data_IF_090830671837
#
_entry.id   IF_090830671837
#
_cell.length_a   1.000
_cell.length_b   1.000
_cell.length_c   1.000
_cell.angle_alpha   90.00
_cell.angle_beta   90.00
_cell.angle_gamma   90.00
#
_symmetry.space_group_name_H-M   'P 1'
#
loop_
_entity.id
_entity.type
_entity.pdbx_description
1 polymer ?
#
# COMPACT_ATOMS: atom_id res chain seq x y z
N UNK A 1 21.66 14.51 12.96
CA UNK A 1 21.82 14.67 11.60
C UNK A 1 20.36 15.30 11.19
N UNK A 2 21.10 17.02 10.26
CA UNK A 2 19.84 17.25 9.97
C UNK A 2 20.63 16.64 8.44
N UNK A 3 19.19 16.15 7.76
CA UNK A 3 19.04 15.90 6.21
C UNK A 3 18.72 17.16 5.79
N UNK A 4 20.00 17.03 4.46
CA UNK A 4 19.95 17.90 3.48
C UNK A 4 18.64 17.26 2.31
N UNK A 5 17.48 18.34 2.43
CA UNK A 5 16.70 17.64 1.16
C UNK A 5 16.20 18.13 -0.10
N UNK A 6 17.11 18.14 -1.04
CA UNK A 6 17.16 18.79 -2.25
C UNK A 6 15.65 18.43 -2.76
N UNK A 7 15.25 19.93 -3.21
CA UNK A 7 13.73 19.92 -4.33
C UNK A 7 14.27 19.67 -5.36
N UNK A 8 15.26 19.17 -6.27
CA UNK A 8 15.38 19.31 -7.51
C UNK A 8 15.11 17.83 -8.08
N UNK A 9 15.35 16.90 -7.34
CA UNK A 9 15.48 15.78 -7.28
C UNK A 9 13.76 14.83 -6.88
N UNK A 10 13.28 15.86 -6.36
CA UNK A 10 11.61 15.12 -6.98
C UNK A 10 11.09 15.65 -7.92
N UNK A 11 11.68 16.81 -8.97
CA UNK A 11 11.04 16.74 -10.15
C UNK A 11 11.32 15.46 -10.89
N UNK A 12 11.98 14.31 -10.55
CA UNK A 12 12.32 13.30 -11.15
C UNK A 12 11.28 12.37 -10.76
N UNK A 13 10.77 12.51 -10.03
CA UNK A 13 9.51 11.69 -9.24
C UNK A 13 8.18 12.25 -9.88
N UNK A 14 7.91 13.20 -9.97
CA UNK A 14 7.05 14.21 -10.52
C UNK A 14 7.24 13.80 -12.28
N UNK A 15 7.85 13.62 -13.10
CA UNK A 15 8.46 13.23 -14.56
C UNK A 15 8.15 12.02 -14.50
N UNK A 16 8.08 11.04 -13.88
CA UNK A 16 7.93 9.51 -13.84
C UNK A 16 6.65 8.96 -13.55
N UNK A 17 5.73 10.34 -12.65
CA UNK A 17 4.52 9.69 -12.53
C UNK A 17 3.61 10.25 -13.74
N UNK A 18 4.04 11.42 -14.29
CA UNK A 18 3.08 11.88 -15.86
C UNK A 18 3.79 10.99 -16.88
N UNK A 19 4.82 10.54 -16.89
CA UNK A 19 4.88 9.49 -18.15
C UNK A 19 3.93 8.44 -17.56
N UNK A 20 3.99 8.28 -16.52
CA UNK A 20 3.47 6.22 -15.92
C UNK A 20 1.88 6.99 -16.25
N UNK A 21 1.23 8.04 -16.18
CA UNK A 21 -0.47 8.60 -16.46
C UNK A 21 -0.28 8.43 -18.25
N UNK A 22 -0.03 8.09 -19.07
CA UNK A 22 0.03 7.64 -20.26
C UNK A 22 -1.24 7.37 -20.77
N UNK A 23 -1.71 6.51 -20.18
CA UNK A 23 -2.80 5.38 -21.04
C UNK A 23 -4.33 6.48 -20.10
N UNK A 24 -3.48 6.74 -18.99
CA UNK A 24 -5.20 7.96 -18.88
C UNK A 24 -6.26 8.50 -19.53
N UNK A 25 -6.19 9.03 -20.29
CA UNK A 25 -6.70 10.14 -21.42
C UNK A 25 -7.72 8.91 -22.10
N UNK A 26 -6.92 7.69 -22.43
CA UNK A 26 -7.65 6.57 -23.56
C UNK A 26 -8.29 5.56 -22.63
N UNK A 27 -8.24 5.29 -20.99
CA UNK A 27 -9.05 4.57 -20.31
C UNK A 27 -10.19 5.42 -19.77
N UNK A 28 -9.74 7.26 -19.53
CA UNK A 28 -10.66 7.62 -18.96
C UNK A 28 -12.02 7.71 -20.04
N UNK A 29 -11.36 7.70 -21.19
CA UNK A 29 -12.54 7.62 -22.40
C UNK A 29 -13.47 6.80 -22.38
N UNK A 30 -12.65 5.43 -22.95
CA UNK A 30 -13.32 4.38 -23.56
C UNK A 30 -13.34 3.40 -22.46
N UNK A 31 -12.25 3.36 -21.64
CA UNK A 31 -12.91 2.48 -19.96
C UNK A 31 -12.11 0.95 -21.06
N UNK A 32 -13.26 -0.21 -20.40
CA UNK A 32 -12.55 -1.39 -20.66
C UNK A 32 -12.80 -1.41 -22.58
N UNK A 33 -13.50 -0.53 -23.46
CA UNK A 33 -13.41 -0.26 -24.95
C UNK A 33 -11.71 -0.40 -25.34
N UNK A 34 -11.10 0.12 -24.68
CA UNK A 34 -9.78 0.54 -25.24
C UNK A 34 -9.03 -0.85 -25.49
N UNK A 35 -9.23 -1.94 -25.19
CA UNK A 35 -8.63 -2.78 -25.98
C UNK A 35 -9.00 -3.24 -27.23
N UNK A 36 -8.08 -3.32 -28.38
CA UNK A 36 -7.38 -4.23 -29.31
C UNK A 36 -6.07 -4.41 -29.73
N UNK A 37 -5.35 -3.42 -29.39
CA UNK A 37 -4.14 -3.25 -30.46
C UNK A 37 -2.94 -3.50 -29.68
N UNK A 38 -1.86 -4.06 -29.90
CA UNK A 38 -0.60 -4.76 -29.81
C UNK A 38 0.45 -4.48 -28.29
N UNK A 39 1.09 -5.21 -28.01
CA UNK A 39 1.99 -5.52 -26.98
C UNK A 39 2.00 -5.43 -25.75
N UNK A 40 1.43 -6.46 -24.97
CA UNK A 40 0.65 -6.60 -23.37
C UNK A 40 2.78 -6.91 -22.97
N UNK A 41 3.50 -7.08 -23.54
CA UNK A 41 4.97 -7.57 -23.14
C UNK A 41 5.67 -6.13 -22.75
N UNK A 42 5.82 -5.53 -23.52
CA UNK A 42 6.71 -3.87 -24.10
C UNK A 42 5.67 -2.82 -22.72
N UNK A 43 4.24 -2.96 -22.41
CA UNK A 43 3.56 -2.14 -21.80
C UNK A 43 3.96 -2.90 -20.41
N UNK A 44 3.97 -4.03 -19.69
CA UNK A 44 4.84 -4.66 -18.47
C UNK A 44 5.95 -4.09 -18.56
N UNK A 45 6.85 -3.83 -19.64
CA UNK A 45 8.88 -4.01 -18.88
C UNK A 45 8.82 -2.24 -18.90
N UNK A 46 8.20 -1.47 -19.69
CA UNK A 46 8.30 0.27 -19.71
C UNK A 46 7.68 0.51 -18.28
N UNK A 47 6.56 0.24 -17.92
CA UNK A 47 5.89 0.76 -16.81
C UNK A 47 6.55 -0.10 -15.10
N UNK A 48 7.06 -1.24 -15.58
CA UNK A 48 7.94 -2.26 -14.51
C UNK A 48 9.68 -1.27 -14.07
N UNK A 49 10.01 -0.97 -15.32
CA UNK A 49 10.89 -0.37 -15.20
C UNK A 49 10.86 1.57 -14.66
N UNK A 50 9.82 2.09 -15.13
CA UNK A 50 9.15 3.24 -14.12
C UNK A 50 8.93 3.37 -12.96
N UNK A 51 8.28 2.08 -12.90
CA UNK A 51 7.80 2.07 -11.04
C UNK A 51 8.70 1.51 -10.70
N UNK A 52 10.25 1.03 -10.70
CA UNK A 52 11.27 0.48 -10.06
C UNK A 52 12.32 1.59 -9.77
N UNK A 53 12.13 2.50 -11.07
CA UNK A 53 13.10 3.85 -11.16
C UNK A 53 11.97 5.06 -9.93
N UNK A 54 10.78 5.17 -9.86
CA UNK A 54 10.15 5.49 -8.99
C UNK A 54 10.33 5.57 -7.80
N UNK A 55 10.52 4.21 -7.73
CA UNK A 55 10.40 3.41 -6.08
C UNK A 55 12.08 3.51 -5.43
N UNK A 56 12.73 3.48 -6.42
CA UNK A 56 14.52 3.89 -6.04
C UNK A 56 14.73 5.02 -5.42
N UNK A 57 14.49 5.70 -7.08
CA UNK A 57 14.59 7.39 -6.31
C UNK A 57 13.71 7.95 -5.56
N UNK A 58 12.93 6.99 -4.26
CA UNK A 58 11.71 7.59 -4.13
C UNK A 58 12.09 9.26 -3.20
N UNK A 59 12.40 10.13 -3.98
CA UNK A 59 12.70 11.15 -3.33
C UNK A 59 11.88 12.28 -3.20
N UNK A 60 10.77 12.34 -3.21
CA UNK A 60 9.28 13.12 -2.62
C UNK A 60 9.08 12.29 -1.13
N UNK A 61 9.41 11.41 -0.98
CA UNK A 61 9.33 10.44 0.54
C UNK A 61 10.30 10.45 1.31
N UNK A 62 10.45 10.76 2.94
CA UNK A 62 10.95 11.52 3.65
C UNK A 62 11.69 10.19 4.44
N UNK A 63 10.71 9.02 4.09
CA UNK A 63 11.93 7.42 4.32
C UNK A 63 13.11 7.31 3.45
N UNK A 64 12.84 7.81 2.32
CA UNK A 64 14.37 7.75 1.45
C UNK A 64 15.11 8.24 2.49
N UNK A 65 15.12 9.56 3.03
CA UNK A 65 16.21 10.24 3.55
C UNK A 65 16.65 9.06 4.85
N UNK A 66 15.79 9.16 6.08
CA UNK A 66 15.48 8.34 6.69
C UNK A 66 16.10 6.85 6.78
N UNK A 67 15.73 5.82 5.41
CA UNK A 67 16.85 4.59 5.21
C UNK A 67 18.47 4.98 5.12
N UNK A 68 18.27 6.32 4.35
CA UNK A 68 20.17 6.35 4.12
C UNK A 68 20.09 6.51 5.20
N UNK A 69 20.45 7.43 6.39
CA UNK A 69 20.93 7.70 7.15
C UNK A 69 20.85 6.54 8.47
N UNK A 70 19.84 5.35 8.70
CA UNK A 70 19.71 4.48 8.90
C UNK A 70 20.86 3.17 7.93
N UNK A 71 20.90 3.46 7.11
CA UNK A 71 21.93 2.36 6.11
C UNK A 71 22.92 2.84 6.42
N UNK A 72 23.47 4.18 6.39
CA UNK A 72 25.14 4.53 6.53
C UNK A 72 25.63 4.11 7.98
N UNK A 73 24.74 4.31 9.07
CA UNK A 73 24.91 3.89 10.23
C UNK A 73 25.30 2.18 10.67
N UNK A 74 24.13 1.55 9.74
CA UNK A 74 24.82 0.02 9.89
C UNK A 74 25.69 -0.58 9.34
N UNK A 75 26.57 0.48 7.97
CA UNK A 75 27.45 -0.15 7.97
C UNK A 75 28.94 0.85 8.37
N UNK A 76 28.26 1.70 9.01
CA UNK A 76 29.61 2.47 9.91
C UNK A 76 29.72 1.74 11.40
N UNK A 77 29.06 1.33 11.91
CA UNK A 77 28.46 0.68 13.22
C UNK A 77 28.50 -0.77 13.29
N UNK A 78 28.00 -1.45 12.42
CA UNK A 78 27.72 -2.78 12.39
C UNK A 78 26.11 -2.71 13.08
N UNK A 79 26.22 -1.60 13.77
CA UNK A 79 24.63 -2.19 14.78
C UNK A 79 23.30 -2.65 14.30
N UNK A 80 22.54 -3.46 14.01
CA UNK A 80 21.35 -4.34 14.11
C UNK A 80 20.03 -3.50 14.52
N UNK A 81 19.69 -2.19 14.01
CA UNK A 81 18.66 -1.11 14.98
C UNK A 81 17.85 -1.15 13.44
N UNK A 82 16.46 -1.21 13.88
CA UNK A 82 15.35 -0.55 13.02
C UNK A 82 14.81 -2.13 12.00
N UNK A 83 15.73 -3.04 10.83
CA UNK A 83 14.77 -3.56 10.21
C UNK A 83 15.17 -4.91 10.33
N UNK A 84 14.48 -5.71 9.50
CA UNK A 84 14.30 -6.90 9.65
C UNK A 84 15.36 -7.90 9.32
N UNK A 85 15.84 -9.01 10.03
CA UNK A 85 16.99 -9.66 9.68
C UNK A 85 17.13 -10.08 7.76
N UNK A 86 16.17 -10.19 7.46
CA UNK A 86 16.68 -9.80 5.71
C UNK A 86 17.25 -8.75 5.12
N UNK A 87 17.20 -8.04 5.86
CA UNK A 87 17.50 -6.73 4.90
C UNK A 87 19.17 -6.32 5.64
N UNK A 88 19.29 -6.56 7.06
CA UNK A 88 20.58 -6.66 7.44
C UNK A 88 21.71 -7.45 6.59
N UNK A 89 20.79 -8.41 6.55
CA UNK A 89 21.76 -10.08 5.32
C UNK A 89 21.62 -9.07 3.91
N UNK A 90 21.29 -8.56 3.16
CA UNK A 90 21.53 -7.95 1.85
C UNK A 90 22.59 -6.83 1.97
N UNK A 91 22.36 -5.71 3.52
CA UNK A 91 23.31 -4.89 3.80
C UNK A 91 24.80 -5.31 3.59
N UNK A 92 25.02 -6.95 4.66
CA UNK A 92 26.02 -7.04 4.48
C UNK A 92 27.01 -7.83 3.56
N UNK A 93 25.53 -8.63 2.99
CA UNK A 93 26.33 -9.65 2.25
C UNK A 93 26.42 -9.47 0.76
N UNK A 94 25.47 -8.11 0.43
CA UNK A 94 25.33 -7.71 -1.19
C UNK A 94 25.66 -6.33 -1.79
N UNK A 95 25.64 -5.61 -0.77
CA UNK A 95 25.95 -4.28 -1.44
C UNK A 95 25.91 -3.26 0.21
N UNK A 96 27.06 -2.50 -0.51
CA UNK A 96 27.47 -1.46 0.62
C UNK A 96 26.66 -0.29 -0.15
N UNK A 97 26.46 0.11 -1.04
CA UNK A 97 25.37 1.25 -1.02
C UNK A 97 24.10 1.08 -1.30
N UNK A 98 23.58 2.15 -0.86
CA UNK A 98 21.87 2.35 -0.43
C UNK A 98 21.38 2.43 -1.30
N UNK A 99 21.87 2.83 -2.61
CA UNK A 99 20.83 2.94 -3.90
C UNK A 99 20.91 1.88 -4.32
N UNK A 100 21.77 0.88 -4.34
CA UNK A 100 21.80 -0.32 -4.96
C UNK A 100 20.39 -1.30 -3.93
N UNK A 101 20.93 -0.74 -2.59
CA UNK A 101 19.99 -1.69 -1.80
C UNK A 101 18.43 -1.22 -1.59
N UNK A 102 18.13 -0.17 -1.93
CA UNK A 102 16.72 0.07 -2.23
C UNK A 102 16.01 -0.51 -3.79
N UNK A 103 17.18 -0.43 -4.60
CA UNK A 103 17.01 -1.54 -6.19
C UNK A 103 16.51 -2.88 -5.59
N UNK A 104 17.01 -3.42 -4.87
CA UNK A 104 16.81 -4.52 -4.65
C UNK A 104 15.66 -4.87 -3.90
N UNK A 105 15.46 -4.14 -3.00
CA UNK A 105 14.06 -4.58 -2.13
C UNK A 105 12.79 -3.76 -2.51
N UNK A 106 12.80 -2.66 -3.89
CA UNK A 106 11.70 -2.09 -4.34
C UNK A 106 11.65 -2.53 -5.42
N UNK A 107 12.48 -2.98 -6.28
CA UNK A 107 12.68 -3.89 -7.62
C UNK A 107 11.86 -5.17 -7.16
N UNK A 108 12.41 -6.19 -6.52
CA UNK A 108 11.58 -7.12 -6.10
C UNK A 108 10.01 -7.07 -5.49
N UNK A 109 9.62 -5.62 -4.79
CA UNK A 109 8.11 -5.19 -4.87
C UNK A 109 7.20 -5.37 -5.70
N UNK A 110 8.11 -4.69 -6.70
CA UNK A 110 7.42 -4.41 -8.34
C UNK A 110 7.25 -5.27 -8.67
N UNK A 111 8.44 -6.59 -9.33
CA UNK A 111 8.58 -7.40 -9.85
C UNK A 111 7.38 -8.48 -9.26
N UNK A 112 7.19 -8.61 -8.53
CA UNK A 112 6.34 -9.51 -7.58
C UNK A 112 4.57 -9.13 -7.55
N UNK A 113 4.90 -8.06 -7.68
CA UNK A 113 3.41 -7.11 -7.59
C UNK A 113 2.78 -7.15 -9.01
N UNK A 114 3.44 -7.28 -10.11
CA UNK A 114 3.30 -7.34 -11.57
C UNK A 114 3.27 -9.08 -12.04
N UNK A 115 4.15 -9.56 -11.59
CA UNK A 115 4.10 -11.14 -11.54
C UNK A 115 2.54 -11.33 -11.14
N UNK A 116 2.02 -11.20 -10.10
CA UNK A 116 0.47 -11.18 -9.31
C UNK A 116 -0.35 -10.71 -10.15
N UNK A 117 -0.20 -9.54 -10.47
CA UNK A 117 -1.45 -8.82 -11.84
C UNK A 117 -1.29 -9.89 -13.02
N UNK A 118 -0.28 -10.42 -13.60
CA UNK A 118 0.06 -11.01 -14.51
C UNK A 118 -0.94 -12.58 -14.41
N UNK A 119 -0.39 -13.10 -13.41
CA UNK A 119 -0.86 -14.20 -12.89
C UNK A 119 -2.71 -14.45 -12.83
N UNK A 120 -3.41 -13.17 -11.90
CA UNK A 120 -4.69 -13.15 -12.24
C UNK A 120 -4.79 -12.55 -13.25
N UNK A 121 -4.19 -12.53 -14.61
CA UNK A 121 -4.88 -12.42 -15.91
C UNK A 121 -5.62 -11.21 -16.03
N UNK A 122 -5.39 -9.47 -15.21
CA UNK A 122 -5.86 -8.66 -15.34
C UNK A 122 -5.20 -8.24 -16.51
N UNK A 123 -6.11 -7.05 -17.00
CA UNK A 123 -5.83 -6.30 -18.29
C UNK A 123 -4.37 -5.30 -17.93
N UNK A 124 -3.49 -5.54 -18.65
CA UNK A 124 -1.94 -4.82 -18.31
C UNK A 124 -2.17 -3.22 -18.53
N UNK A 125 -2.82 -2.61 -19.28
CA UNK A 125 -2.79 -0.81 -19.11
C UNK A 125 -3.91 -0.31 -18.07
N UNK A 126 -4.91 -1.59 -18.17
CA UNK A 126 -5.95 -0.69 -17.32
C UNK A 126 -4.72 -0.87 -15.80
N UNK A 127 -4.84 -2.61 -15.16
CA UNK A 127 -4.30 -2.51 -14.09
C UNK A 127 -2.98 -1.77 -13.80
N UNK A 128 -2.39 -1.35 -14.37
CA UNK A 128 -1.12 -0.55 -14.23
C UNK A 128 -1.58 0.48 -14.19
N UNK A 129 -2.19 1.13 -14.50
CA UNK A 129 -2.79 2.54 -14.33
C UNK A 129 -3.46 2.90 -13.53
N UNK A 130 -4.74 1.31 -12.39
CA UNK A 130 -4.95 1.43 -11.38
C UNK A 130 -3.64 1.15 -10.76
N UNK A 131 -3.13 0.30 -10.57
CA UNK A 131 -1.73 -0.12 -9.76
C UNK A 131 -1.16 1.52 -9.45
N UNK A 132 -0.47 2.50 -10.69
CA UNK A 132 -0.47 3.49 -10.32
C UNK A 132 -1.26 4.78 -10.00
N UNK A 133 -2.61 4.51 -9.96
CA UNK A 133 -3.18 5.22 -9.61
C UNK A 133 -3.67 5.35 -8.00
N UNK A 134 -3.43 4.43 -7.48
CA UNK A 134 -3.80 3.59 -6.04
C UNK A 134 -2.65 3.46 -5.21
N UNK A 135 -1.41 2.51 -5.68
CA UNK A 135 -0.51 2.54 -4.59
C UNK A 135 0.54 2.91 -4.93
N UNK A 136 0.94 3.48 -6.00
CA UNK A 136 2.38 4.45 -6.18
C UNK A 136 2.77 5.44 -5.28
N UNK A 137 1.90 6.36 -4.09
CA UNK A 137 2.26 6.49 -2.63
C UNK A 137 2.59 5.63 -1.91
N UNK A 138 2.66 4.47 -2.47
CA UNK A 138 3.07 3.54 -1.00
C UNK A 138 3.98 2.59 -1.16
N UNK A 139 3.67 2.51 -2.05
CA UNK A 139 5.04 1.34 -2.57
C UNK A 139 6.41 1.72 -2.62
N UNK A 140 6.50 3.09 -2.79
CA UNK A 140 7.93 3.88 -2.51
C UNK A 140 8.48 3.77 -1.01
N UNK A 141 7.00 3.57 -0.46
CA UNK A 141 7.74 4.55 1.06
C UNK A 141 8.06 3.21 2.38
N UNK A 142 7.17 2.15 1.75
CA UNK A 142 7.57 1.17 3.16
C UNK A 142 8.21 0.01 2.39
N UNK A 143 9.57 -0.40 3.31
CA UNK A 143 10.23 -1.53 2.84
C UNK A 143 9.39 -2.98 2.97
N UNK A 144 8.19 -2.93 4.15
CA UNK A 144 7.49 -3.68 3.95
C UNK A 144 6.31 -4.53 3.02
N UNK A 145 6.10 -3.55 2.02
CA UNK A 145 5.45 -3.80 1.16
C UNK A 145 6.27 -5.26 0.14
N UNK A 146 7.60 -5.16 0.09
CA UNK A 146 8.03 -6.41 -0.27
C UNK A 146 7.32 -7.67 0.64
N UNK A 147 7.28 -7.74 1.87
CA UNK A 147 6.44 -8.83 2.35
C UNK A 147 5.23 -9.35 1.75
N UNK A 148 4.16 -7.69 1.88
CA UNK A 148 2.56 -7.85 0.91
C UNK A 148 3.22 -8.13 0.03
N UNK A 149 3.53 -7.94 -0.80
CA UNK A 149 3.83 -8.69 -2.68
C UNK A 149 4.41 -10.10 -2.44
N UNK A 150 4.72 -10.09 -1.76
CA UNK A 150 5.41 -11.57 -1.68
C UNK A 150 3.94 -12.48 -1.37
N UNK A 151 3.43 -12.13 -0.29
CA UNK A 151 2.51 -12.62 0.62
C UNK A 151 1.24 -12.56 -0.44
N UNK A 152 0.56 -11.71 -1.13
CA UNK A 152 -0.43 -12.13 -2.15
C UNK A 152 0.15 -12.31 -3.41
N UNK A 153 1.64 -12.48 -3.83
CA UNK A 153 2.20 -13.48 -5.03
C UNK A 153 1.91 -15.22 -4.58
N UNK A 154 1.92 -15.05 -2.95
CA UNK A 154 1.66 -16.35 -2.32
C UNK A 154 0.24 -17.03 -2.44
N UNK A 155 -0.35 -15.98 -2.23
CA UNK A 155 -1.86 -15.94 -2.36
C UNK A 155 -2.56 -16.46 -3.66
N UNK A 156 -1.78 -15.87 -4.68
CA UNK A 156 -2.42 -16.05 -5.95
C UNK A 156 -2.52 -17.51 -6.53
N UNK A 157 -1.44 -18.07 -5.48
CA UNK A 157 -1.27 -19.80 -6.17
C UNK A 157 -2.54 -19.88 -5.71
N UNK A 158 -3.05 -19.75 -4.21
CA UNK A 158 -4.16 -20.86 -3.86
C UNK A 158 -5.37 -19.83 -4.23
N UNK A 159 -6.02 -19.03 -4.42
CA UNK A 159 -6.84 -18.43 -5.19
C UNK A 159 -7.74 -18.27 -6.44
N UNK A 160 -6.01 -18.83 -6.89
CA UNK A 160 -5.80 -19.25 -8.64
C UNK A 160 -5.18 -20.10 -9.01
N UNK A 161 -5.18 -21.87 -8.41
CA UNK A 161 -4.38 -22.77 -8.61
C UNK A 161 -3.90 -23.07 -10.17
N UNK A 162 -2.61 -23.25 -9.89
CA UNK A 162 -1.73 -23.88 -11.26
C UNK A 162 -2.50 -25.15 -11.85
N UNK A 163 -1.95 -25.79 -12.69
CA UNK A 163 -2.41 -27.35 -13.27
C UNK A 163 -2.52 -28.45 -12.19
N UNK A 164 -1.33 -28.35 -11.32
CA UNK A 164 -1.45 -29.42 -10.40
C UNK A 164 -1.34 -28.37 -8.76
N UNK A 165 -2.94 -28.64 -8.48
CA UNK A 165 -3.66 -27.94 -7.33
C UNK A 165 -2.28 -28.36 -5.92
N UNK A 166 -2.09 -29.09 -5.81
CA UNK A 166 -1.59 -29.55 -4.26
C UNK A 166 0.03 -28.64 -4.41
N UNK A 167 0.98 -29.01 -5.46
CA UNK A 167 1.96 -28.36 -5.54
C UNK A 167 1.72 -26.66 -5.56
N UNK A 168 0.27 -26.16 -6.44
CA UNK A 168 0.35 -24.80 -6.10
C UNK A 168 -0.30 -24.44 -4.55
N UNK A 169 -1.27 -25.04 -4.17
CA UNK A 169 -1.15 -24.44 -2.63
C UNK A 169 0.14 -24.53 -1.80
N UNK A 170 1.22 -25.82 -1.55
CA UNK A 170 2.20 -25.91 -0.97
C UNK A 170 2.98 -24.62 -0.98
N UNK A 171 3.60 -24.05 -2.55
CA UNK A 171 4.07 -23.35 -2.92
C UNK A 171 3.44 -22.00 -2.40
N UNK A 172 1.92 -21.81 -2.60
CA UNK A 172 1.44 -20.71 -2.30
C UNK A 172 1.81 -20.14 -0.39
N UNK A 173 1.50 -21.60 0.45
CA UNK A 173 1.78 -21.27 1.53
C UNK A 173 2.99 -21.37 2.03
N UNK A 174 4.35 -21.75 1.27
CA UNK A 174 5.64 -21.31 1.49
C UNK A 174 6.03 -19.96 1.61
N UNK A 175 4.90 -19.34 0.08
CA UNK A 175 5.46 -17.84 0.11
C UNK A 175 4.92 -17.01 1.31
N UNK A 176 3.96 -17.26 1.84
CA UNK A 176 3.05 -17.00 2.85
C UNK A 176 3.73 -16.75 3.95
N UNK A 177 4.00 -17.89 3.93
CA UNK A 177 5.20 -18.17 5.22
C UNK A 177 6.63 -17.73 5.39
N UNK A 178 7.25 -17.14 3.85
CA UNK A 178 8.24 -16.22 3.57
C UNK A 178 7.85 -14.46 3.78
N UNK A 179 6.87 -14.43 3.69
CA UNK A 179 6.13 -12.73 3.98
C UNK A 179 6.66 -12.23 5.44
N UNK A 180 5.91 -13.09 6.05
CA UNK A 180 6.82 -13.14 7.87
C UNK A 180 7.56 -12.39 8.04
N UNK A 181 8.82 -12.84 7.34
CA UNK A 181 10.17 -12.60 7.55
C UNK A 181 10.64 -11.17 6.81
N UNK A 182 9.88 -10.54 6.36
CA UNK A 182 10.11 -9.10 5.71
C UNK A 182 9.12 -8.16 6.18
N UNK A 183 8.14 -8.38 7.28
CA UNK A 183 7.99 -7.17 8.25
C UNK A 183 7.08 -8.16 9.07
N UNK A 184 7.37 -7.02 10.33
CA UNK A 184 6.79 -7.19 11.52
C UNK A 184 5.30 -7.92 11.74
N UNK A 185 5.10 -6.60 10.84
CA UNK A 185 3.39 -6.64 11.08
C UNK A 185 2.62 -7.60 9.73
N UNK A 186 3.22 -8.07 9.16
CA UNK A 186 2.48 -9.50 8.38
C UNK A 186 1.82 -10.53 9.11
N UNK A 187 2.24 -10.61 9.98
CA UNK A 187 1.55 -11.60 10.98
C UNK A 187 -0.18 -11.11 10.75
N UNK A 188 -0.52 -9.43 11.26
CA UNK A 188 -1.92 -9.10 10.83
C UNK A 188 -2.44 -9.76 9.71
N UNK A 189 -1.31 -9.70 8.25
CA UNK A 189 -2.30 -9.97 7.03
C UNK A 189 -2.19 -10.67 6.79
N UNK A 190 -1.60 -11.93 7.44
CA UNK A 190 -2.12 -13.51 7.02
C UNK A 190 -2.77 -14.07 8.11
N UNK A 191 -2.89 -13.28 9.04
CA UNK A 191 -4.31 -13.41 9.65
C UNK A 191 -5.33 -13.34 9.30
N UNK A 192 -5.51 -12.05 8.40
CA UNK A 192 -6.72 -11.57 7.52
C UNK A 192 -7.22 -12.46 6.35
N UNK A 193 -6.13 -13.30 5.79
CA UNK A 193 -6.11 -13.83 4.82
C UNK A 193 -7.47 -15.16 5.53
N UNK A 194 -7.09 -15.44 6.56
CA UNK A 194 -8.18 -16.65 7.18
C UNK A 194 -9.70 -16.17 7.20
N UNK A 195 -10.38 -14.66 6.71
CA UNK A 195 -11.51 -14.12 6.53
C UNK A 195 -11.53 -14.48 4.90
N UNK A 196 -11.32 -14.67 4.16
CA UNK A 196 -11.33 -14.95 3.08
C UNK A 196 -11.84 -15.94 2.22
N UNK A 197 -11.94 -16.97 2.90
CA UNK A 197 -12.86 -17.54 2.28
C UNK A 197 -14.50 -17.81 2.98
N UNK A 198 -14.51 -16.52 3.86
CA UNK A 198 -15.95 -16.17 4.02
C UNK A 198 -17.12 -15.72 3.37
N UNK A 199 -18.08 -15.66 3.02
CA UNK A 199 -18.87 -14.83 2.43
C UNK A 199 -19.43 -13.54 3.02
N UNK A 200 -19.13 -12.50 1.75
CA UNK A 200 -19.75 -10.97 2.59
C UNK A 200 -20.92 -10.84 1.43
N UNK A 201 -22.01 -10.96 2.59
CA UNK A 201 -23.51 -10.47 1.68
C UNK A 201 -23.85 -9.47 2.11
N UNK A 202 -24.93 -8.72 1.80
CA UNK A 202 -25.95 -7.98 2.33
C UNK A 202 -26.37 -7.86 4.03
N UNK A 203 -26.53 -8.96 4.58
CA UNK A 203 -26.91 -9.16 6.33
C UNK A 203 -25.56 -8.51 6.54
N UNK A 204 -24.37 -9.38 6.42
CA UNK A 204 -23.20 -8.99 7.01
C UNK A 204 -22.22 -7.73 6.63
N UNK A 205 -22.48 -7.41 5.97
CA UNK A 205 -22.23 -5.42 5.47
C UNK A 205 -23.08 -4.53 6.43
N UNK A 206 -24.72 -4.95 6.53
CA UNK A 206 -25.02 -4.31 7.26
C UNK A 206 -25.15 -4.30 8.61
N UNK A 207 -24.73 -5.29 9.58
CA UNK A 207 -24.34 -6.27 10.73
C UNK A 207 -22.94 -5.38 10.79
N UNK A 208 -22.02 -5.17 10.02
CA UNK A 208 -20.46 -4.60 10.40
C UNK A 208 -20.78 -3.34 10.34
N UNK A 209 -21.56 -2.28 9.56
CA UNK A 209 -22.07 -1.09 9.85
C UNK A 209 -22.66 -0.81 10.67
N UNK A 210 -23.61 -1.72 11.64
CA UNK A 210 -24.30 -1.53 12.65
C UNK A 210 -23.53 -1.44 14.17
N UNK A 211 -22.35 -2.34 13.89
CA UNK A 211 -21.86 -2.60 15.35
C UNK A 211 -20.05 -2.08 15.06
N UNK A 212 -20.37 -1.65 13.79
CA UNK A 212 -19.09 -0.59 13.98
C UNK A 212 -18.87 0.54 15.31
N UNK A 213 -19.83 1.24 15.79
CA UNK A 213 -19.82 2.21 16.94
C UNK A 213 -18.98 1.43 18.45
N UNK A 214 -19.70 -0.05 18.15
CA UNK A 214 -19.59 -0.99 19.52
C UNK A 214 -17.96 -1.00 19.53
N UNK A 215 -17.92 -2.10 18.02
CA UNK A 215 -16.16 -2.37 18.06
C UNK A 215 -15.23 -1.08 18.28
N UNK A 216 -15.49 0.12 17.75
CA UNK A 216 -14.48 1.41 18.05
C UNK A 216 -14.63 1.25 19.60
N UNK A 217 -15.39 1.23 19.77
CA UNK A 217 -15.40 1.73 21.45
C UNK A 217 -14.39 0.41 22.47
N UNK A 218 -14.79 -0.65 21.79
CA UNK A 218 -14.41 -2.14 22.66
C UNK A 218 -13.23 -1.52 22.22
N UNK A 219 -12.49 -1.72 20.69
CA UNK A 219 -10.89 -1.36 20.78
C UNK A 219 -10.35 -0.67 21.27
N UNK A 220 -10.53 0.43 21.16
CA UNK A 220 -10.43 1.60 22.32
C UNK A 220 -9.96 1.41 23.79
N UNK A 221 -10.91 0.45 24.45
CA UNK A 221 -10.92 0.12 25.65
C UNK A 221 -9.59 -1.22 25.93
N UNK A 222 -9.29 -1.94 24.75
CA UNK A 222 -8.69 -3.25 24.87
C UNK A 222 -7.25 -2.73 24.69
N UNK A 223 -6.93 -1.42 23.54
CA UNK A 223 -5.67 -1.05 23.60
C UNK A 223 -5.16 -0.34 24.50
N UNK A 224 -5.84 0.55 25.66
CA UNK A 224 -6.15 1.70 27.00
C UNK A 224 -5.63 0.25 27.90
N UNK A 225 -5.98 -0.54 27.92
CA UNK A 225 -5.84 -1.77 28.78
C UNK A 225 -4.55 -2.71 28.76
N UNK A 226 -4.23 -2.94 27.67
CA UNK A 226 -2.84 -3.20 26.74
C UNK A 226 -1.88 -2.61 27.14
N UNK A 227 -2.16 -0.65 26.79
CA UNK A 227 -0.75 -0.01 26.90
C UNK A 227 -0.68 0.73 28.65
N UNK A 228 -1.89 0.63 29.48
CA UNK A 228 -1.66 0.56 30.67
C UNK A 228 -1.21 -0.83 31.67
N UNK A 229 -1.42 -2.30 31.54
CA UNK A 229 -1.28 -2.89 31.99
C UNK A 229 0.00 -3.46 31.49
N UNK A 230 1.31 -2.95 30.16
CA UNK A 230 2.25 -3.61 30.04
C UNK A 230 2.19 -5.21 28.97
N UNK A 231 0.78 -5.23 29.55
CA UNK A 231 0.30 -7.13 29.56
C UNK A 231 0.91 -7.76 28.13
N UNK A 232 1.32 -6.70 26.90
CA UNK A 232 2.03 -7.40 26.13
C UNK A 232 3.55 -7.24 26.43
N UNK A 233 3.44 -8.30 27.31
CA UNK A 233 4.97 -8.80 27.13
C UNK A 233 5.87 -9.28 25.80
N UNK A 234 5.63 -8.75 24.98
CA UNK A 234 6.57 -8.53 23.45
C UNK A 234 7.43 -7.47 23.94
N UNK A 235 8.56 -7.63 23.96
CA UNK A 235 9.96 -6.24 24.37
C UNK A 235 9.09 -5.31 23.83
N UNK A 236 8.40 -3.93 24.45
CA UNK A 236 8.23 -3.21 24.39
C UNK A 236 9.22 -1.99 23.44
N UNK A 237 10.40 -2.19 23.99
CA UNK A 237 11.68 -1.92 23.50
C UNK A 237 11.71 -2.40 22.16
N UNK A 238 11.73 -3.90 21.88
CA UNK A 238 11.66 -4.26 20.87
C UNK A 238 11.02 -4.06 19.42
N UNK A 239 10.08 -3.69 19.76
CA UNK A 239 8.82 -3.13 18.42
C UNK A 239 8.86 -1.62 18.30
N UNK A 240 9.91 -0.70 19.39
CA UNK A 240 9.93 0.79 18.82
C UNK A 240 8.47 1.41 19.26
N UNK A 241 7.54 0.73 19.96
CA UNK A 241 6.47 1.31 19.95
C UNK A 241 6.45 2.45 21.00
N UNK A 242 6.89 2.48 22.35
CA UNK A 242 7.23 3.39 22.79
C UNK A 242 8.00 5.17 22.28
N UNK A 243 8.79 5.30 21.27
CA UNK A 243 9.08 5.85 20.05
C UNK A 243 8.84 6.12 18.72
N UNK A 244 7.67 5.07 18.38
CA UNK A 244 6.99 5.72 17.49
C UNK A 244 5.40 6.32 17.88
N UNK A 245 4.94 6.09 18.89
CA UNK A 245 3.81 6.18 19.64
C UNK A 245 4.80 7.93 20.02
N UNK A 246 5.63 8.20 20.93
CA UNK A 246 5.74 9.46 20.94
C UNK A 246 6.02 10.35 19.69
N UNK A 247 6.55 9.76 18.45
CA UNK A 247 6.66 10.48 16.86
C UNK A 247 5.15 10.72 16.69
N UNK A 248 4.32 9.85 16.86
CA UNK A 248 2.76 10.33 16.00
C UNK A 248 1.89 10.98 17.03
N UNK A 249 2.17 11.10 18.18
CA UNK A 249 1.84 11.94 19.32
C UNK A 249 1.77 13.12 18.96
N UNK A 250 2.92 13.50 18.78
CA UNK A 250 3.59 14.91 18.65
C UNK A 250 3.33 15.18 16.86
N UNK A 251 2.92 14.58 16.10
CA UNK A 251 2.26 14.25 14.45
C UNK A 251 1.02 14.52 14.50
N UNK A 252 0.00 13.90 15.32
CA UNK A 252 -1.30 14.27 15.53
C UNK A 252 -1.62 15.67 16.25
N UNK A 253 -0.67 16.51 17.04
CA UNK A 253 -0.80 17.61 17.37
C UNK A 253 -0.73 18.47 16.14
N UNK A 254 0.12 18.24 15.09
CA UNK A 254 0.24 19.15 13.73
C UNK A 254 -1.09 18.84 12.70
N UNK A 255 -1.70 17.49 13.01
CA UNK A 255 -2.78 16.77 12.29
C UNK A 255 -4.21 17.37 12.87
N UNK A 256 -4.13 18.02 13.77
CA UNK A 256 -5.42 18.31 14.38
C UNK A 256 -6.09 19.35 14.17
N UNK A 257 -4.91 20.35 13.15
CA UNK A 257 -6.03 21.15 12.22
C UNK A 257 -6.46 21.22 11.65
N UNK A 258 -7.13 22.13 10.94
CA UNK A 258 -8.11 21.44 9.61
C UNK A 258 -7.78 21.42 8.69
N UNK A 259 -6.27 21.65 7.85
CA UNK A 259 -5.45 21.46 7.07
C UNK A 259 -4.67 20.07 6.91
N UNK A 260 -4.32 19.28 8.52
CA UNK A 260 -4.41 17.79 8.59
C UNK A 260 -5.38 16.68 8.07
N UNK A 261 -6.60 17.44 8.93
CA UNK A 261 -7.77 16.79 8.90
C UNK A 261 -8.34 16.78 7.24
N UNK A 262 -8.28 17.51 6.34
CA UNK A 262 -8.34 17.85 4.81
C UNK A 262 -7.18 17.00 3.93
N UNK A 263 -5.87 17.13 4.15
CA UNK A 263 -4.86 16.06 4.08
C UNK A 263 -4.87 14.48 4.33
N UNK A 264 -5.77 13.86 5.56
CA UNK A 264 -5.70 13.08 5.56
C UNK A 264 -7.35 12.57 4.64
N UNK A 265 -8.24 13.39 4.87
CA UNK A 265 -9.36 13.49 4.37
C UNK A 265 -9.12 12.93 2.23
N UNK A 266 -8.19 13.85 1.79
CA UNK A 266 -7.84 13.56 0.35
C UNK A 266 -6.70 12.69 0.32
N UNK A 267 -6.10 12.02 0.93
CA UNK A 267 -5.74 11.27 1.40
C UNK A 267 -6.14 9.59 1.41
N UNK A 268 -6.80 9.65 2.22
CA UNK A 268 -8.01 8.46 2.47
C UNK A 268 -9.41 8.27 1.65
N UNK A 269 -9.64 9.10 1.09
CA UNK A 269 -11.16 9.32 0.21
C UNK A 269 -10.88 8.44 -1.11
N UNK A 270 -9.52 8.34 -2.00
CA UNK A 270 -9.91 7.68 -2.59
C UNK A 270 -10.16 5.67 -2.73
N UNK A 271 -9.54 5.25 -1.70
CA UNK A 271 -9.52 3.76 -0.67
C UNK A 271 -11.19 3.54 -0.25
N UNK A 272 -11.56 4.91 0.10
CA UNK A 272 -13.26 4.64 1.01
C UNK A 272 -13.81 4.59 -0.17
N UNK A 273 -13.89 5.30 -0.88
CA UNK A 273 -14.95 5.71 -2.41
C UNK A 273 -14.89 4.31 -3.37
N UNK A 274 -13.81 3.90 -3.42
CA UNK A 274 -13.99 2.62 -4.40
C UNK A 274 -14.18 1.55 -3.39
N UNK A 275 -13.92 1.15 -1.79
CA UNK A 275 -14.19 0.41 -1.12
C UNK A 275 -16.14 0.37 -1.03
N UNK A 276 -16.78 1.53 -0.96
CA UNK A 276 -17.94 2.57 -0.53
C UNK A 276 -18.21 1.20 -2.37
N UNK A 277 -18.05 1.87 -3.95
CA UNK A 277 -18.12 1.88 -5.18
C UNK A 277 -18.55 -0.28 -5.19
N UNK A 278 -16.81 -0.90 -4.58
CA UNK A 278 -17.29 -1.64 -4.96
C UNK A 278 -18.06 -2.97 -3.84
N UNK A 279 -18.06 -2.54 -3.20
CA UNK A 279 -19.56 -3.05 -2.07
C UNK A 279 -20.94 -2.62 -2.97
N UNK A 280 -21.26 -1.42 -3.26
CA UNK A 280 -22.78 -1.48 -3.70
C UNK A 280 -22.43 -2.70 -5.17
N UNK A 281 -21.17 -2.89 -5.65
CA UNK A 281 -21.68 -3.46 -6.96
C UNK A 281 -21.38 -5.03 -7.07
N UNK A 282 -20.27 -5.46 -6.34
CA UNK A 282 -20.49 -6.34 -5.87
C UNK A 282 -21.43 -7.39 -4.58
N UNK A 283 -21.49 -6.49 -3.90
CA UNK A 283 -22.45 -7.61 -3.05
C UNK A 283 -23.61 -6.92 -3.00
N UNK A 284 -24.56 -5.40 -3.70
CA UNK A 284 -26.14 -5.03 -2.99
C UNK A 284 -26.49 -5.13 -4.93
N UNK A 285 -25.68 -5.01 -5.91
CA UNK A 285 -25.87 -5.29 -7.40
C UNK A 285 -25.74 -6.49 -7.76
N UNK A 286 -24.84 -7.22 -7.16
CA UNK A 286 -24.65 -9.25 -7.29
C UNK A 286 -24.26 -8.93 -8.50
N UNK A 287 -23.11 -7.81 -9.27
CA UNK A 287 -21.59 -8.32 -10.35
C UNK A 287 -21.63 -9.11 -10.29
N UNK A 288 -21.33 -10.54 -11.29
CA UNK A 288 -20.84 -11.61 -11.82
C UNK A 288 -19.40 -11.28 -11.69
N UNK A 289 -18.26 -11.76 -10.80
CA UNK A 289 -17.07 -11.51 -10.82
C UNK A 289 -16.31 -12.70 -10.01
N UNK A 290 -15.15 -13.42 -10.64
CA UNK A 290 -14.66 -14.89 -10.00
C UNK A 290 -13.96 -14.74 -8.93
N UNK A 291 -14.03 -15.90 -8.38
CA UNK A 291 -14.58 -16.15 -7.40
C UNK A 291 -12.98 -15.69 -6.31
N UNK A 292 -11.87 -15.80 -7.31
CA UNK A 292 -10.69 -15.33 -6.47
C UNK A 292 -10.31 -13.42 -6.73
N UNK A 293 -11.51 -12.84 -7.14
CA UNK A 293 -11.63 -11.43 -7.02
C UNK A 293 -12.67 -11.14 -5.63
N UNK A 294 -13.57 -12.19 -5.62
CA UNK A 294 -14.38 -12.14 -4.37
C UNK A 294 -13.69 -12.37 -3.78
N UNK A 295 -12.60 -13.30 -3.23
CA UNK A 295 -11.78 -13.41 -1.85
C UNK A 295 -10.48 -12.13 -1.91
N UNK A 296 -10.17 -11.28 -2.59
CA UNK A 296 -9.14 -10.27 -2.75
C UNK A 296 -10.51 -9.22 -2.32
N UNK A 297 -11.24 -9.00 -2.18
CA UNK A 297 -12.38 -8.04 -2.19
C UNK A 297 -12.62 -8.36 -0.24
N UNK A 298 -12.80 -10.00 -0.39
CA UNK A 298 -13.18 -9.26 1.16
C UNK A 298 -11.94 -9.57 2.04
N UNK A 299 -10.43 -9.48 1.60
CA UNK A 299 -9.48 -9.49 2.32
C UNK A 299 -9.65 -7.87 2.52
N UNK A 300 -9.63 -7.08 1.61
CA UNK A 300 -9.66 -5.37 1.66
C UNK A 300 -10.36 -5.04 2.44
N UNK A 301 -11.76 -5.62 2.22
CA UNK A 301 -12.95 -5.18 2.97
C UNK A 301 -12.72 -4.92 4.88
N UNK A 302 -12.37 -6.33 4.73
CA UNK A 302 -12.02 -6.69 6.32
C UNK A 302 -10.88 -6.12 6.73
N UNK A 303 -9.28 -5.61 6.15
CA UNK A 303 -8.13 -4.85 6.62
C UNK A 303 -8.65 -3.27 6.50
N UNK A 304 -9.49 -3.13 5.61
CA UNK A 304 -9.85 -1.62 5.87
C UNK A 304 -10.46 -1.57 6.97
N UNK A 305 -11.59 -2.59 7.13
CA UNK A 305 -13.02 -2.13 8.71
C UNK A 305 -11.78 -2.30 9.85
N UNK A 306 -10.92 -3.00 9.72
CA UNK A 306 -10.34 -3.06 11.24
C UNK A 306 -9.47 -2.20 11.12
N UNK A 307 -8.58 -1.61 10.05
CA UNK A 307 -7.82 -0.19 9.74
C UNK A 307 -8.88 1.15 10.77
N UNK A 308 -9.89 0.79 10.04
CA UNK A 308 -11.35 2.29 10.53
C UNK A 308 -11.48 2.42 11.76
N UNK A 309 -11.62 1.05 12.97
CA UNK A 309 -11.77 1.07 14.18
C UNK A 309 -10.91 1.87 14.72
N UNK A 310 -9.26 1.62 14.52
CA UNK A 310 -8.19 2.49 14.87
C UNK A 310 -7.92 3.79 14.58
N UNK A 311 -8.99 4.44 13.64
CA UNK A 311 -8.82 6.07 12.85
C UNK A 311 -9.53 7.44 13.81
N UNK A 312 -10.40 6.80 14.96
CA UNK A 312 -10.91 7.59 15.82
C UNK A 312 -9.65 8.03 16.99
N UNK A 313 -8.74 6.74 17.21
CA UNK A 313 -7.86 6.75 18.50
C UNK A 313 -6.69 7.72 18.38
N UNK A 314 -6.22 8.13 18.97
CA UNK A 314 -4.97 8.84 19.04
C UNK A 314 -3.52 8.49 18.97
N UNK A 315 -3.92 7.62 20.14
CA UNK A 315 -3.04 6.73 20.78
C UNK A 315 -2.35 5.67 20.11
N UNK A 316 -3.49 4.85 18.44
CA UNK A 316 -3.59 4.32 17.47
C UNK A 316 -3.58 4.28 16.26
N UNK A 317 -3.06 5.69 16.03
CA UNK A 317 -3.45 6.04 14.53
C UNK A 317 -2.12 5.40 13.71
N UNK A 318 -0.94 5.06 14.81
CA UNK A 318 -0.16 4.40 13.81
C UNK A 318 -0.28 3.19 13.48
N UNK A 319 -1.59 2.53 14.37
CA UNK A 319 -1.95 0.77 13.67
C UNK A 319 -3.26 1.09 12.44
N UNK A 320 -3.77 2.28 12.37
CA UNK A 320 -4.70 2.74 11.20
C UNK A 320 -3.59 3.25 9.98
N UNK A 321 -2.73 3.97 9.83
CA UNK A 321 -1.70 3.59 9.01
C UNK A 321 -1.20 2.34 8.44
N UNK A 322 -0.97 1.54 9.55
CA UNK A 322 -0.17 -0.31 9.04
C UNK A 322 -1.54 -1.16 8.54
N UNK A 323 -2.62 -0.72 8.83
CA UNK A 323 -3.55 -1.53 8.32
C UNK A 323 -3.89 -1.39 7.16
N UNK A 324 -4.24 0.11 6.96
CA UNK A 324 -4.60 0.62 5.83
C UNK A 324 -3.93 0.58 4.37
N UNK A 325 -2.75 0.18 4.80
CA UNK A 325 -1.25 0.49 3.93
C UNK A 325 -1.43 -1.25 3.18
N UNK A 326 -2.08 -1.71 4.17
CA UNK A 326 -1.93 -3.48 3.79
C UNK A 326 -3.18 -3.66 2.44
N UNK A 327 -3.93 -2.76 2.65
CA UNK A 327 -5.29 -2.65 2.03
C UNK A 327 -5.05 -2.27 0.27
N UNK A 328 -3.50 -1.56 -0.06
CA UNK A 328 -3.40 -0.67 -1.37
C UNK A 328 -3.55 -1.79 -2.11
N UNK A 329 -2.52 -2.86 -2.43
CA UNK A 329 -2.62 -3.66 -2.97
C UNK A 329 -3.66 -4.96 -3.61
N UNK A 330 -4.44 -5.34 -2.46
CA UNK A 330 -5.77 -6.05 -3.04
C UNK A 330 -6.73 -5.26 -3.51
N UNK A 331 -6.80 -3.94 -3.03
CA UNK A 331 -7.54 -2.73 -3.64
C UNK A 331 -7.46 -2.76 -5.16
N UNK A 332 -5.77 -2.45 -5.23
CA UNK A 332 -5.73 -2.47 -6.84
C UNK A 332 -5.95 -3.42 -7.78
N UNK A 333 -5.92 -4.54 -7.37
CA UNK A 333 -6.62 -6.21 -8.45
C UNK A 333 -7.81 -5.84 -8.17
N UNK A 334 -8.73 -5.97 -7.42
CA UNK A 334 -10.10 -6.02 -7.45
C UNK A 334 -10.99 -4.50 -8.11
N UNK A 335 -10.01 -3.49 -7.95
CA UNK A 335 -10.78 -2.02 -8.55
C UNK A 335 -10.29 -2.00 -10.05
N UNK A 336 -8.46 -2.37 -10.39
CA UNK A 336 -8.25 -3.26 -11.78
C UNK A 336 -8.97 -3.84 -12.43
N UNK A 337 -9.79 -5.15 -11.91
CA UNK A 337 -10.74 -6.38 -12.89
C UNK A 337 -11.70 -4.89 -13.01
N UNK A 338 -12.56 -4.88 -12.20
CA UNK A 338 -13.55 -3.91 -12.64
C UNK A 338 -13.62 -2.75 -13.37
N UNK A 339 -12.42 -2.24 -13.87
CA UNK A 339 -12.44 -1.03 -14.82
C UNK A 339 -12.22 -1.81 -15.96
N UNK A 340 -11.54 -3.13 -16.13
CA UNK A 340 -11.09 -3.53 -17.10
C UNK A 340 -12.56 -4.88 -17.73
N UNK A 341 -13.15 -4.79 -17.20
CA UNK A 341 -14.23 -6.16 -17.61
C UNK A 341 -15.44 -5.41 -17.40
N UNK A 342 -16.01 -4.29 -16.98
CA UNK A 342 -17.04 -3.19 -17.15
C UNK A 342 -17.09 -1.98 -17.75
N UNK A 343 -18.33 -1.26 -18.03
CA UNK A 343 -17.96 -0.12 -19.17
C UNK A 343 -17.69 0.70 -18.04
N UNK A 344 -17.33 2.03 -18.96
CA UNK A 344 -16.81 3.24 -18.12
C UNK A 344 -18.09 4.03 -17.50
N UNK A 345 -18.62 4.43 -16.61
CA UNK A 345 -19.16 5.14 -15.69
C UNK A 345 -18.70 7.00 -15.14
N UNK A 346 -20.03 7.24 -14.52
CA UNK A 346 -19.37 8.86 -14.23
C UNK A 346 -18.46 8.57 -12.80
N UNK A 347 -19.06 7.17 -11.81
CA UNK A 347 -18.56 7.45 -10.88
C UNK A 347 -17.08 6.47 -10.73
N UNK A 348 -16.86 5.48 -11.83
CA UNK A 348 -15.37 5.46 -12.57
C UNK A 348 -14.60 6.82 -12.57
N UNK A 349 -15.13 7.51 -13.70
CA UNK A 349 -14.42 8.47 -14.03
C UNK A 349 -14.06 9.56 -12.58
N UNK A 350 -14.63 10.02 -11.99
CA UNK A 350 -14.49 10.74 -10.46
C UNK A 350 -13.78 9.89 -9.59
N UNK A 351 -13.72 8.56 -9.52
CA UNK A 351 -12.99 8.11 -8.58
C UNK A 351 -11.49 7.80 -8.99
N UNK A 352 -11.24 7.85 -10.69
CA UNK A 352 -9.91 8.17 -11.12
C UNK A 352 -9.54 9.80 -10.77
N UNK A 353 -10.08 10.53 -10.89
CA UNK A 353 -9.71 11.96 -10.65
C UNK A 353 -9.38 11.86 -9.15
N UNK A 354 -10.21 11.71 -8.29
CA UNK A 354 -10.18 11.58 -7.20
C UNK A 354 -8.55 10.54 -6.61
N UNK A 355 -8.20 9.61 -7.20
CA UNK A 355 -6.98 8.95 -6.75
C UNK A 355 -5.95 9.44 -7.55
N UNK A 356 -6.42 10.88 -7.98
CA UNK A 356 -4.74 11.77 -8.33
C UNK A 356 -4.51 12.78 -7.79
N UNK A 357 -5.50 13.35 -6.67
CA UNK A 357 -5.48 14.35 -6.23
C UNK A 357 -4.41 14.34 -5.04
N UNK A 358 -4.03 13.00 -4.12
CA UNK A 358 -3.32 12.87 -2.92
C UNK A 358 -1.89 12.36 -3.80
N UNK A 359 -1.90 12.38 -5.07
CA UNK A 359 -0.57 11.69 -5.39
C UNK A 359 -0.01 13.29 -6.44
N UNK A 360 -0.78 13.88 -6.53
CA UNK A 360 -0.34 15.27 -7.22
C UNK A 360 0.08 16.34 -5.50
N UNK A 361 -0.80 16.03 -4.69
CA UNK A 361 -0.80 16.53 -3.32
C UNK A 361 0.59 16.20 -2.64
N UNK A 362 0.84 14.85 -2.70
CA UNK A 362 2.11 14.19 -1.78
C UNK A 362 3.45 15.14 -3.02
N UNK A 363 3.14 14.84 -4.17
CA UNK A 363 4.23 15.19 -4.95
C UNK A 363 4.67 16.71 -4.70
N UNK A 364 3.80 17.73 -5.34
CA UNK A 364 4.13 18.89 -5.28
C UNK A 364 4.37 19.46 -3.85
N UNK A 365 3.52 19.04 -2.40
CA UNK A 365 3.97 19.79 -1.55
C UNK A 365 5.25 19.39 -1.20
N UNK A 366 5.83 17.63 -1.64
CA UNK A 366 7.23 17.79 -1.25
C UNK A 366 8.21 18.28 -2.13
N UNK A 367 7.60 18.96 -3.20
CA UNK A 367 8.25 19.88 -4.13
C UNK A 367 8.66 21.38 -3.23
N UNK A 368 7.56 21.54 -3.20
CA UNK A 368 7.24 22.98 -2.13
C UNK A 368 7.64 22.72 -0.87
N UNK A 369 7.55 22.44 -0.19
CA UNK A 369 8.07 22.13 1.19
C UNK A 369 9.83 22.34 1.33
N UNK A 370 10.43 21.88 0.08
CA UNK A 370 12.02 21.80 -0.43
C UNK A 370 12.63 23.20 -0.78
N UNK A 371 11.68 23.56 -1.48
CA UNK A 371 12.15 24.87 -2.12
C UNK A 371 11.99 25.98 -1.03
N UNK A 372 10.62 25.89 -0.29
CA UNK A 372 11.08 26.52 1.38
C UNK A 372 12.08 26.81 1.97
N UNK A 373 12.42 25.06 2.09
CA UNK A 373 13.59 25.01 3.20
C UNK A 373 15.29 25.41 2.58
N UNK A 374 15.35 25.13 1.40
CA UNK A 374 16.37 25.94 0.67
C UNK A 374 16.40 27.12 0.44
N UNK A 375 15.70 27.95 0.71
CA UNK A 375 15.17 29.30 0.59
C UNK A 375 15.40 30.53 -1.08
N UNK A 376 14.23 29.01 -1.68
CA UNK A 376 13.98 29.70 -3.37
C UNK A 376 12.89 30.72 -2.70
N UNK A 377 12.22 30.60 -1.79
CA UNK A 377 11.07 30.95 -1.60
C UNK A 377 10.99 31.93 -0.44
N UNK A 378 10.92 33.00 0.04
CA UNK A 378 11.18 34.01 0.66
C UNK A 378 9.32 34.41 0.72
N UNK A 379 8.87 34.36 1.82
CA UNK A 379 7.95 34.87 2.54
C UNK A 379 8.19 36.12 3.22
#
# INVERSE_FOLDING_TARGET
>A
MKYHYEAVPVLFNILLFFLMLYPFPNVYRYGCEFRKRYTDILDYAVYGVLLILFCTFGYADNDFYHYEGLFKRICSTGLNVHLEPVYYWLIRNVTSNYLVWRFIVWSGTVILSLWTIKRLKLDVRIGLLIFVLFYINIISVMRGNLGIAILFFGFSFIIRPSHNRLLSFLFGCLLIFCSFFFHKSMLFSIAALSVTPFYLNRKTVKISLVIFPFLTVVTTLLLDYIIMNGLIGFDIADMNIGSSMTGYASGTMRQSNIFGKLNQMITYMPVYASLALMTKKIVFEEIDVPRYIKALFIYWYAITYIASLFFFQETSVWLFIRFIMMSYFPLCIVVGYYYSNFKMTREKRILMLLAILPICYKLFYAFYKRLVWEGYVFF
#
